data_IF_577844793274
#
_entry.id   IF_577844793274
#
_cell.length_a   1.000
_cell.length_b   1.000
_cell.length_c   1.000
_cell.angle_alpha   90.00
_cell.angle_beta   90.00
_cell.angle_gamma   90.00
#
_symmetry.space_group_name_H-M   'P 1'
#
loop_
_entity.id
_entity.type
_entity.pdbx_description
1 polymer ?
#
# COMPACT_ATOMS: atom_id res chain seq x y z
N UNK A 1 -8.14 4.60 14.38
CA UNK A 1 -8.01 3.91 13.71
C UNK A 1 -9.29 3.89 12.91
N UNK A 2 -10.32 3.35 13.57
CA UNK A 2 -12.11 3.67 12.48
C UNK A 2 -12.25 4.81 11.69
N UNK A 3 -11.94 5.92 12.78
CA UNK A 3 -12.46 7.37 12.75
C UNK A 3 -11.68 7.95 11.63
N UNK A 4 -9.89 7.47 11.73
CA UNK A 4 -9.53 8.02 10.25
C UNK A 4 -9.84 7.28 9.32
N UNK A 5 -10.24 6.16 8.90
CA UNK A 5 -10.32 5.17 7.66
C UNK A 5 -12.17 5.65 7.35
N UNK A 6 -13.16 6.25 7.98
CA UNK A 6 -14.46 6.78 7.67
C UNK A 6 -13.97 8.18 7.61
N UNK A 7 -12.99 9.14 7.65
CA UNK A 7 -12.83 10.60 7.44
C UNK A 7 -13.72 11.18 8.79
N UNK A 8 -14.19 10.60 9.68
CA UNK A 8 -14.49 10.85 10.91
C UNK A 8 -13.98 12.18 11.59
N UNK A 9 -12.55 11.61 12.10
CA UNK A 9 -11.55 12.34 13.18
C UNK A 9 -11.29 13.80 11.96
N UNK A 10 -11.25 14.67 13.48
CA UNK A 10 -11.93 16.30 13.40
C UNK A 10 -10.40 16.66 13.17
N UNK A 11 -9.24 16.00 13.35
CA UNK A 11 -7.92 16.70 13.43
C UNK A 11 -6.73 15.45 12.73
N UNK A 12 -6.99 15.03 11.46
CA UNK A 12 -6.22 13.98 10.40
C UNK A 12 -5.09 14.67 10.43
N UNK A 13 -3.67 14.39 11.50
CA UNK A 13 -2.75 15.05 10.55
C UNK A 13 -1.87 14.71 9.63
N UNK A 14 -2.54 13.56 8.60
CA UNK A 14 -2.14 13.59 7.47
C UNK A 14 -2.17 15.02 6.51
N UNK A 15 -1.05 15.45 6.36
CA UNK A 15 -1.38 16.87 5.35
C UNK A 15 -1.35 16.00 3.80
N UNK A 16 -1.41 14.93 3.74
CA UNK A 16 -1.10 14.42 2.11
C UNK A 16 -2.61 14.20 1.87
N UNK A 17 -3.76 14.74 2.90
CA UNK A 17 -5.24 13.66 2.38
C UNK A 17 -5.81 15.36 1.82
N UNK A 18 -6.42 15.15 1.11
CA UNK A 18 -6.84 15.89 -0.26
C UNK A 18 -8.48 15.49 0.36
N UNK A 19 -9.12 17.14 1.03
CA UNK A 19 -10.16 16.86 1.32
C UNK A 19 -11.39 17.02 0.29
N UNK A 20 -11.17 17.14 -1.09
CA UNK A 20 -11.92 17.93 -1.92
C UNK A 20 -11.71 16.25 -2.70
N UNK A 21 -11.31 15.42 -2.48
CA UNK A 21 -11.22 13.80 -3.01
C UNK A 21 -12.05 12.85 -2.18
N UNK A 22 -12.34 13.20 -0.96
CA UNK A 22 -12.70 12.52 0.22
C UNK A 22 -13.76 12.11 -0.43
N UNK A 23 -14.83 12.43 -1.06
CA UNK A 23 -15.82 11.95 -1.84
C UNK A 23 -15.66 10.64 -2.57
N UNK A 24 -14.23 10.47 -3.36
CA UNK A 24 -14.34 9.23 -4.24
C UNK A 24 -14.00 8.10 -3.22
N UNK A 25 -13.69 8.24 -1.83
CA UNK A 25 -13.92 7.08 -0.80
C UNK A 25 -15.02 6.05 -1.05
N UNK A 26 -14.99 4.96 -0.69
CA UNK A 26 -16.13 4.09 -0.69
C UNK A 26 -15.80 3.36 0.63
N UNK A 27 -16.97 2.63 1.45
CA UNK A 27 -16.83 1.43 2.29
C UNK A 27 -17.13 0.13 0.74
N UNK A 28 -16.50 -1.04 1.21
CA UNK A 28 -16.96 -2.32 0.67
C UNK A 28 -17.53 -2.59 1.78
N UNK A 29 -17.78 -2.95 3.25
CA UNK A 29 -18.11 -3.40 3.94
C UNK A 29 -19.28 -2.40 4.71
N UNK A 30 -20.72 -2.53 4.04
CA UNK A 30 -21.58 -1.88 5.10
C UNK A 30 -22.42 -2.64 5.54
N UNK A 31 -22.38 -2.46 7.13
CA UNK A 31 -23.50 -3.07 7.89
C UNK A 31 -24.64 -2.52 8.70
N UNK A 32 -24.73 -1.21 7.75
CA UNK A 32 -25.95 -0.10 7.40
C UNK A 32 -26.18 0.17 9.14
N UNK A 33 -24.79 0.60 9.95
CA UNK A 33 -24.29 0.79 11.53
C UNK A 33 -22.87 1.74 11.28
N UNK A 34 -22.22 2.29 11.89
CA UNK A 34 -21.16 2.68 12.01
C UNK A 34 -20.15 1.55 12.33
N UNK A 35 -18.96 1.89 12.20
CA UNK A 35 -18.00 0.69 11.92
C UNK A 35 -17.75 0.51 13.47
N UNK A 36 -18.40 1.55 14.20
CA UNK A 36 -17.22 1.34 15.87
C UNK A 36 -18.73 0.92 16.88
N UNK A 37 -19.89 1.10 16.05
CA UNK A 37 -21.57 0.46 16.63
C UNK A 37 -20.78 -1.08 16.22
N UNK A 38 -20.89 -1.71 15.13
CA UNK A 38 -20.37 -2.81 14.49
C UNK A 38 -19.78 -3.68 15.17
N UNK A 39 -18.61 -2.91 15.49
CA UNK A 39 -17.34 -3.57 16.18
C UNK A 39 -17.43 -3.60 17.95
N UNK A 40 -18.44 -2.88 18.46
CA UNK A 40 -18.40 -2.98 19.86
C UNK A 40 -19.33 -3.90 20.06
N UNK A 41 -20.38 -4.10 19.12
CA UNK A 41 -21.54 -5.51 18.93
C UNK A 41 -20.94 -6.53 19.01
N UNK A 42 -20.26 -6.86 17.95
CA UNK A 42 -19.78 -8.72 17.49
C UNK A 42 -18.60 -8.22 18.70
N UNK A 43 -17.53 -7.40 19.20
CA UNK A 43 -16.98 -7.59 20.45
C UNK A 43 -17.52 -8.70 21.33
N UNK A 44 -18.43 -7.87 22.04
CA UNK A 44 -19.56 -8.32 22.70
C UNK A 44 -20.37 -9.80 22.87
N UNK A 45 -20.41 -10.57 21.39
CA UNK A 45 -20.56 -11.32 20.64
C UNK A 45 -19.30 -12.66 21.05
N UNK A 46 -18.43 -12.18 20.74
CA UNK A 46 -17.47 -12.98 21.26
C UNK A 46 -16.70 -12.91 22.67
N UNK A 47 -16.03 -14.16 23.51
CA UNK A 47 -14.91 -14.26 24.24
C UNK A 47 -13.55 -13.21 23.70
N UNK A 48 -13.74 -11.80 24.73
CA UNK A 48 -12.62 -10.98 25.17
C UNK A 48 -11.53 -11.03 26.33
N UNK A 49 -10.33 -11.65 26.32
CA UNK A 49 -9.91 -11.55 27.26
C UNK A 49 -9.79 -10.09 28.32
N UNK A 50 -9.76 -10.01 29.29
CA UNK A 50 -9.57 -9.18 30.20
C UNK A 50 -8.04 -8.39 30.53
N UNK A 51 -7.93 -7.96 29.47
CA UNK A 51 -6.55 -7.81 29.38
C UNK A 51 -6.67 -6.43 28.08
N UNK A 52 -5.83 -5.54 28.46
CA UNK A 52 -5.11 -4.06 28.29
C UNK A 52 -4.51 -4.42 27.07
N UNK A 53 -3.90 -4.90 26.95
CA UNK A 53 -2.84 -5.75 25.58
C UNK A 53 -3.50 -6.44 24.91
N UNK A 54 -4.56 -6.75 24.74
CA UNK A 54 -5.37 -7.85 23.82
C UNK A 54 -5.88 -6.78 22.63
N UNK A 55 -5.21 -7.76 20.97
CA UNK A 55 -5.34 -7.20 20.29
C UNK A 55 -6.65 -7.23 19.77
N UNK A 56 -7.69 -6.58 19.41
CA UNK A 56 -9.40 -6.76 19.62
C UNK A 56 -9.45 -6.67 17.86
N UNK A 57 -8.20 -5.81 17.10
CA UNK A 57 -8.78 -5.24 16.13
C UNK A 57 -7.73 -5.28 14.99
N UNK A 58 -7.43 -5.56 14.03
CA UNK A 58 -6.33 -6.27 13.04
C UNK A 58 -6.77 -5.48 11.33
N UNK A 59 -6.01 -4.94 10.52
CA UNK A 59 -5.62 -4.13 9.92
C UNK A 59 -4.86 -5.04 8.39
N UNK A 60 -5.42 -4.48 7.79
CA UNK A 60 -4.81 -4.86 6.27
C UNK A 60 -4.80 -4.27 5.03
N UNK A 61 -4.23 -3.62 4.75
CA UNK A 61 -3.81 -2.64 4.31
C UNK A 61 -3.13 -3.10 1.98
N UNK A 62 -4.22 -3.28 1.37
CA UNK A 62 -3.90 -3.71 0.20
C UNK A 62 -3.80 -2.49 -0.98
N UNK A 63 -2.70 -2.64 -1.47
CA UNK A 63 -2.95 -0.90 -2.69
C UNK A 63 -2.70 -1.68 -3.91
N UNK A 64 -3.15 -0.66 -4.67
CA UNK A 64 -3.62 -0.85 -6.00
C UNK A 64 -2.19 -0.51 -6.89
N UNK A 65 -2.10 -1.84 -7.18
CA UNK A 65 -0.58 -2.13 -8.13
C UNK A 65 -0.53 -1.09 -9.16
N UNK A 66 0.96 -0.57 -9.50
CA UNK A 66 0.90 0.66 -10.50
C UNK A 66 1.32 -0.44 -11.63
N UNK A 67 0.13 -0.30 -12.35
CA UNK A 67 -0.40 -0.66 -13.47
C UNK A 67 -1.42 0.05 -14.20
N UNK A 68 -1.93 0.03 -15.43
CA UNK A 68 -3.00 1.14 -16.27
C UNK A 68 -4.29 0.24 -15.39
N UNK A 69 -5.16 0.60 -14.86
CA UNK A 69 -6.07 -0.04 -14.52
C UNK A 69 -7.08 0.92 -15.02
N UNK A 70 -8.80 0.81 -15.65
CA UNK A 70 -9.47 1.52 -15.94
C UNK A 70 -10.14 1.62 -14.16
N UNK A 71 -11.27 2.86 -14.27
CA UNK A 71 -12.14 3.37 -13.15
C UNK A 71 -12.74 1.93 -12.40
N UNK A 72 -13.11 0.79 -13.83
CA UNK A 72 -14.14 -0.45 -13.52
C UNK A 72 -13.32 -1.60 -12.80
N UNK A 73 -11.72 -1.43 -13.35
CA UNK A 73 -10.99 -2.25 -12.98
C UNK A 73 -10.67 -2.07 -11.89
N UNK A 74 -10.00 -0.90 -11.24
CA UNK A 74 -9.62 -0.32 -9.88
C UNK A 74 -10.76 -0.94 -8.87
N UNK A 75 -12.64 -0.93 -9.69
CA UNK A 75 -13.33 -1.50 -8.30
C UNK A 75 -12.84 -2.22 -8.55
N UNK A 76 -13.25 -3.55 -9.27
CA UNK A 76 -13.28 -4.72 -9.75
C UNK A 76 -11.94 -5.50 -8.26
N UNK A 77 -10.97 -5.05 -8.64
CA UNK A 77 -9.57 -5.21 -7.97
C UNK A 77 -9.89 -5.01 -6.32
N UNK A 78 -10.47 -4.27 -5.88
CA UNK A 78 -10.66 -3.71 -4.09
C UNK A 78 -11.81 -5.27 -3.85
N UNK A 79 -12.89 -4.56 -4.63
CA UNK A 79 -13.93 -5.91 -4.54
C UNK A 79 -13.23 -7.41 -4.51
N UNK A 80 -12.94 -7.86 -5.54
CA UNK A 80 -11.93 -9.02 -4.85
C UNK A 80 -11.02 -9.65 -4.14
N UNK A 81 -10.69 -8.24 -3.87
CA UNK A 81 -9.52 -8.34 -2.26
C UNK A 81 -10.39 -8.25 -1.16
N UNK A 82 -11.75 -7.85 -0.92
CA UNK A 82 -12.38 -7.43 -0.10
C UNK A 82 -13.09 -9.20 0.51
N UNK A 83 -13.53 -9.54 -0.78
CA UNK A 83 -13.98 -11.01 -0.81
C UNK A 83 -13.11 -12.57 -0.62
N UNK A 84 -11.86 -11.94 -1.12
CA UNK A 84 -10.89 -12.89 -0.77
C UNK A 84 -10.71 -12.30 1.11
N UNK A 85 -10.38 -11.44 1.85
CA UNK A 85 -9.99 -11.37 3.14
C UNK A 85 -11.42 -11.51 3.98
N UNK A 86 -12.52 -11.75 3.68
CA UNK A 86 -14.09 -12.05 4.20
C UNK A 86 -13.72 -13.21 3.96
N UNK A 87 -13.52 -14.27 2.85
CA UNK A 87 -13.59 -15.43 3.20
C UNK A 87 -12.23 -16.01 4.08
N UNK A 88 -11.18 -15.44 4.13
CA UNK A 88 -10.29 -15.87 5.15
C UNK A 88 -10.54 -15.58 6.59
N UNK A 89 -11.12 -14.16 7.10
CA UNK A 89 -11.41 -13.84 8.21
C UNK A 89 -13.09 -13.88 9.00
N UNK A 90 -13.37 -14.23 7.83
CA UNK A 90 -14.95 -14.32 7.97
C UNK A 90 -15.96 -12.87 8.04
N UNK A 91 -16.23 -13.21 7.06
CA UNK A 91 -17.25 -11.97 6.87
C UNK A 91 -17.92 -10.97 8.13
N UNK A 92 -18.89 -12.41 9.08
CA UNK A 92 -19.05 -11.83 10.46
C UNK A 92 -18.25 -10.73 11.24
N UNK A 93 -16.68 -10.78 11.23
CA UNK A 93 -15.53 -10.37 11.56
C UNK A 93 -15.12 -9.17 10.96
N UNK A 94 -15.44 -8.32 9.75
CA UNK A 94 -15.22 -7.67 8.56
C UNK A 94 -15.84 -6.64 9.64
N UNK A 95 -14.91 -5.24 9.97
CA UNK A 95 -15.17 -4.49 10.47
C UNK A 95 -15.85 -3.28 9.92
N UNK A 96 -14.61 -3.40 8.82
CA UNK A 96 -14.68 -2.00 8.04
C UNK A 96 -13.76 -2.50 6.47
N UNK A 97 -14.33 -1.71 5.13
CA UNK A 97 -13.50 -2.21 4.26
C UNK A 97 -13.73 -0.29 3.36
N UNK A 98 -12.48 0.40 3.78
CA UNK A 98 -12.87 1.78 3.14
C UNK A 98 -11.43 1.43 2.54
N UNK A 99 -11.73 2.04 0.82
CA UNK A 99 -11.16 2.21 -0.05
C UNK A 99 -10.49 4.01 0.10
N UNK A 100 -9.54 4.22 0.17
CA UNK A 100 -9.24 5.45 0.06
C UNK A 100 -8.26 5.99 -0.93
N UNK A 101 -9.17 7.55 -1.81
CA UNK A 101 -8.49 7.38 -2.63
C UNK A 101 -8.26 9.10 -3.01
N UNK A 102 -8.35 9.71 -1.43
CA UNK A 102 -7.92 11.41 -1.33
C UNK A 102 -6.46 11.24 -0.83
N UNK A 103 -5.43 10.04 -0.54
CA UNK A 103 -3.84 10.54 -0.44
C UNK A 103 -3.56 10.29 -1.26
N UNK A 104 -2.17 10.86 -1.48
CA UNK A 104 -1.05 11.39 -2.61
C UNK A 104 -0.28 10.25 -2.52
N UNK A 105 -0.74 9.10 -2.48
CA UNK A 105 -0.49 7.58 -3.17
C UNK A 105 -1.26 7.03 -3.89
N UNK A 106 -0.96 5.74 -4.04
CA UNK A 106 -2.06 4.96 -4.73
C UNK A 106 -3.20 4.30 -3.77
N UNK A 107 -4.48 4.92 -4.80
CA UNK A 107 -5.61 4.20 -3.67
C UNK A 107 -5.18 2.64 -3.35
N UNK A 108 -6.45 2.61 -2.05
CA UNK A 108 -6.21 1.39 -1.27
C UNK A 108 -6.81 1.42 -0.19
N UNK A 109 -6.77 0.14 -0.29
CA UNK A 109 -7.91 -0.60 0.70
C UNK A 109 -7.28 -0.50 2.38
N UNK A 110 -8.07 -0.34 3.32
CA UNK A 110 -7.92 -0.64 4.18
C UNK A 110 -9.48 -1.48 5.40
N UNK A 111 -8.86 -2.61 4.96
CA UNK A 111 -10.01 -4.41 5.85
C UNK A 111 -9.57 -3.96 7.31
N UNK A 112 -10.69 -3.58 7.97
CA UNK A 112 -10.36 -3.69 9.57
C UNK A 112 -11.06 -4.83 9.78
N UNK A 113 -10.80 -5.79 10.65
CA UNK A 113 -11.53 -7.28 11.32
C UNK A 113 -10.94 -7.25 12.66
N UNK A 114 -11.80 -7.77 13.33
CA UNK A 114 -11.72 -8.99 14.76
C UNK A 114 -11.01 -10.08 14.62
N UNK A 115 -10.29 -10.29 15.34
CA UNK A 115 -9.23 -11.50 15.13
C UNK A 115 -9.85 -12.34 15.94
N UNK A 116 -10.99 -13.66 15.13
CA UNK A 116 -12.14 -14.28 16.23
C UNK A 116 -11.46 -15.79 15.68
N UNK A 117 -11.57 -16.73 16.36
CA UNK A 117 -11.14 -17.94 16.38
C UNK A 117 -12.05 -18.85 17.46
N UNK A 118 -12.28 -19.97 16.81
CA UNK A 118 -12.84 -20.90 17.89
C UNK A 118 -11.94 -21.56 18.81
N UNK A 119 -12.59 -21.91 19.62
CA UNK A 119 -11.82 -22.40 20.72
C UNK A 119 -12.51 -23.99 21.48
N UNK A 120 -12.09 -24.97 20.44
CA UNK A 120 -12.79 -26.40 20.47
C UNK A 120 -12.87 -26.85 21.59
N UNK A 121 -12.11 -26.33 22.45
CA UNK A 121 -12.29 -26.99 24.30
C UNK A 121 -13.01 -26.55 24.88
N UNK A 122 -13.59 -25.27 24.48
CA UNK A 122 -14.55 -24.56 25.26
C UNK A 122 -15.84 -24.57 24.86
N UNK A 123 -15.61 -24.64 23.65
CA UNK A 123 -16.72 -24.91 22.31
C UNK A 123 -17.25 -22.85 22.35
N UNK A 124 -16.31 -21.99 22.46
CA UNK A 124 -16.87 -20.98 22.69
C UNK A 124 -15.75 -20.07 21.00
N UNK A 125 -16.26 -18.67 20.56
CA UNK A 125 -15.88 -17.82 20.12
C UNK A 125 -14.63 -17.17 21.00
N UNK A 126 -13.44 -16.87 20.17
CA UNK A 126 -12.43 -15.88 21.25
C UNK A 126 -11.68 -14.75 20.14
N UNK A 127 -11.40 -14.14 20.53
CA UNK A 127 -10.13 -12.58 20.21
C UNK A 127 -9.05 -13.43 20.35
N UNK A 128 -8.24 -13.94 19.67
CA UNK A 128 -6.93 -14.13 19.29
C UNK A 128 -6.20 -13.49 17.93
N UNK A 129 -5.42 -12.44 18.10
CA UNK A 129 -4.89 -12.05 17.04
C UNK A 129 -3.36 -13.16 16.35
N UNK A 130 -2.79 -13.39 17.90
CA UNK A 130 -2.04 -14.10 17.75
C UNK A 130 -2.49 -15.62 17.25
N UNK A 131 -3.30 -16.45 17.17
CA UNK A 131 -4.11 -17.43 17.00
C UNK A 131 -4.71 -17.07 15.14
N UNK A 132 -4.46 -16.27 15.12
CA UNK A 132 -5.22 -15.97 13.66
C UNK A 132 -4.02 -15.23 12.83
N UNK A 133 -3.42 -14.36 12.79
CA UNK A 133 -2.22 -13.71 12.07
C UNK A 133 -0.50 -14.89 12.72
N UNK A 134 -0.81 -15.93 12.29
CA UNK A 134 0.34 -17.18 12.62
C UNK A 134 1.52 -16.41 11.71
N UNK A 135 2.58 -16.37 11.72
CA UNK A 135 3.79 -16.64 10.80
C UNK A 135 3.80 -17.36 9.64
N UNK A 136 2.84 -18.81 9.35
CA UNK A 136 2.25 -18.88 8.64
C UNK A 136 1.30 -18.39 7.61
N UNK A 137 0.67 -18.07 8.15
CA UNK A 137 -0.92 -16.87 7.99
C UNK A 137 0.15 -15.42 6.95
N UNK A 138 1.03 -14.76 7.65
CA UNK A 138 1.83 -14.07 7.06
C UNK A 138 2.48 -14.25 6.06
N UNK A 139 3.19 -15.46 5.96
CA UNK A 139 4.04 -16.00 4.71
C UNK A 139 3.01 -16.37 3.59
N UNK A 140 1.76 -16.85 3.72
CA UNK A 140 0.97 -17.46 2.73
C UNK A 140 0.47 -16.23 1.84
N UNK A 141 -0.46 -15.52 2.45
CA UNK A 141 -1.29 -14.42 2.09
C UNK A 141 -0.90 -13.81 0.89
N UNK A 142 0.24 -13.31 0.95
CA UNK A 142 0.85 -12.79 -0.51
C UNK A 142 0.53 -13.76 -1.57
N UNK A 143 1.29 -15.11 -1.80
CA UNK A 143 0.85 -15.82 -2.75
C UNK A 143 -0.55 -16.22 -2.96
N UNK A 144 -1.27 -16.62 -1.81
CA UNK A 144 -2.52 -16.34 -1.90
C UNK A 144 -3.53 -15.92 -2.97
N UNK A 145 -3.46 -14.37 -1.88
CA UNK A 145 -4.32 -13.32 -3.06
C UNK A 145 -3.36 -13.02 -4.14
N UNK A 146 -2.16 -13.34 -4.62
CA UNK A 146 -1.48 -13.01 -5.94
C UNK A 146 -2.63 -13.93 -6.98
N UNK A 147 -2.80 -15.36 -6.64
CA UNK A 147 -3.36 -16.28 -6.94
C UNK A 147 -4.76 -16.02 -7.12
N UNK A 148 -5.81 -15.53 -6.32
CA UNK A 148 -6.79 -15.38 -6.48
C UNK A 148 -7.17 -14.11 -7.63
N UNK A 149 -6.08 -13.10 -7.21
CA UNK A 149 -6.19 -12.15 -8.29
C UNK A 149 -5.86 -12.48 -9.83
N UNK A 150 -4.79 -13.42 -9.98
CA UNK A 150 -4.57 -13.56 -11.56
C UNK A 150 -5.74 -14.61 -12.02
N UNK A 151 -6.09 -15.22 -10.93
CA UNK A 151 -7.48 -16.37 -11.37
C UNK A 151 -8.21 -15.04 -12.06
N UNK A 152 -8.61 -14.04 -11.49
CA UNK A 152 -9.92 -13.06 -12.01
C UNK A 152 -9.37 -12.55 -12.80
N UNK A 153 -8.68 -11.93 -12.91
CA UNK A 153 -8.05 -10.59 -13.77
C UNK A 153 -7.28 -11.69 -15.36
N UNK A 154 -7.10 -13.07 -15.42
CA UNK A 154 -6.34 -13.87 -16.25
C UNK A 154 -5.31 -13.13 -16.51
N UNK A 155 -4.67 -12.85 -15.69
CA UNK A 155 -3.37 -12.25 -16.04
C UNK A 155 -2.68 -11.76 -14.56
N UNK A 156 -1.22 -12.13 -14.64
CA UNK A 156 -0.72 -11.35 -13.34
C UNK A 156 -0.13 -10.01 -13.22
N UNK A 157 -1.22 -9.21 -12.09
CA UNK A 157 -1.43 -7.83 -11.87
C UNK A 157 -0.40 -7.26 -10.93
N UNK A 158 0.53 -8.17 -10.82
CA UNK A 158 1.81 -7.66 -9.78
C UNK A 158 1.41 -7.72 -8.19
N UNK A 159 0.99 -8.38 -7.47
CA UNK A 159 0.28 -8.09 -6.16
C UNK A 159 1.98 -8.62 -5.85
N UNK A 160 2.93 -9.80 -5.94
CA UNK A 160 4.20 -10.23 -5.77
C UNK A 160 5.04 -9.65 -6.38
N UNK A 161 5.45 -8.00 -6.00
CA UNK A 161 6.51 -7.30 -6.78
C UNK A 161 7.62 -7.39 -6.10
N UNK A 162 7.56 -7.85 -4.80
CA UNK A 162 8.84 -7.47 -3.77
C UNK A 162 9.06 -6.41 -3.12
N UNK A 163 7.65 -5.20 -3.29
CA UNK A 163 8.32 -3.98 -2.83
C UNK A 163 8.07 -4.17 -0.88
N UNK A 164 7.13 -5.43 -0.71
CA UNK A 164 7.66 -5.51 0.64
C UNK A 164 8.41 -7.06 1.43
N UNK A 165 9.36 -7.10 0.35
CA UNK A 165 10.79 -7.60 0.54
C UNK A 165 11.42 -6.78 1.38
N UNK A 166 11.74 -7.05 2.82
CA UNK A 166 12.92 -6.57 3.91
C UNK A 166 11.95 -6.03 5.22
N UNK A 167 12.43 -5.43 5.93
CA UNK A 167 11.80 -4.76 7.24
C UNK A 167 10.79 -3.24 6.88
N UNK A 168 9.65 -3.24 8.03
CA UNK A 168 8.79 -2.57 7.38
C UNK A 168 9.30 -1.29 8.13
N UNK A 169 8.11 -0.49 7.04
CA UNK A 169 8.63 1.07 7.25
C UNK A 169 7.38 1.78 7.39
N UNK A 170 7.30 3.21 8.10
CA UNK A 170 6.24 2.92 8.47
C UNK A 170 6.23 4.29 7.39
N UNK A 171 5.01 5.07 7.08
CA UNK A 171 4.61 5.81 6.41
C UNK A 171 5.90 7.10 6.26
N UNK A 172 6.17 7.83 7.41
CA UNK A 172 6.92 8.71 7.74
C UNK A 172 8.68 8.72 7.09
N UNK A 173 8.68 7.15 7.39
CA UNK A 173 10.01 6.54 6.64
C UNK A 173 9.93 6.72 5.32
N UNK A 174 9.15 5.80 4.45
CA UNK A 174 9.04 6.23 3.70
C UNK A 174 9.05 7.22 2.84
N UNK A 175 8.29 8.47 2.70
CA UNK A 175 8.03 9.90 2.86
C UNK A 175 9.81 10.09 2.73
N UNK A 176 10.11 10.05 3.74
CA UNK A 176 12.10 10.60 4.48
C UNK A 176 12.56 9.82 3.17
N UNK A 177 12.53 8.59 2.86
CA UNK A 177 13.22 7.95 1.56
C UNK A 177 12.99 8.53 0.64
N UNK A 178 11.42 9.09 0.01
CA UNK A 178 11.24 9.35 -1.18
C UNK A 178 11.84 10.47 -1.24
N UNK A 179 11.89 11.47 -0.14
CA UNK A 179 12.21 13.10 -0.01
C UNK A 179 13.84 13.06 -0.21
N UNK A 180 14.69 11.62 0.22
CA UNK A 180 16.14 11.66 0.52
C UNK A 180 16.60 11.50 -1.62
N UNK A 181 15.75 10.52 -1.86
CA UNK A 181 15.97 9.70 -3.39
C UNK A 181 15.88 11.33 -4.59
N UNK A 182 15.04 12.15 -3.87
CA UNK A 182 14.68 13.06 -4.70
C UNK A 182 15.94 14.17 -5.13
N UNK A 183 16.29 14.71 -3.38
CA UNK A 183 17.37 15.56 -3.08
C UNK A 183 18.26 14.92 -4.05
N UNK A 184 18.94 13.56 -3.60
CA UNK A 184 20.09 13.15 -4.13
C UNK A 184 20.18 13.17 -5.66
N UNK A 185 19.27 12.63 -6.52
CA UNK A 185 18.47 12.96 -8.22
C UNK A 185 18.87 14.71 -7.74
N UNK A 186 17.93 15.39 -7.58
CA UNK A 186 17.94 16.82 -8.26
C UNK A 186 20.02 17.22 -8.03
N UNK A 187 20.66 16.76 -6.99
CA UNK A 187 21.92 16.89 -6.29
C UNK A 187 23.22 16.49 -7.66
N UNK A 188 22.63 15.52 -8.20
CA UNK A 188 23.07 14.76 -9.33
C UNK A 188 22.68 15.72 -10.93
N UNK A 189 21.55 15.84 -11.00
CA UNK A 189 21.59 17.01 -11.92
C UNK A 189 22.02 18.49 -12.12
N UNK A 190 22.39 18.83 -10.82
CA UNK A 190 23.10 20.37 -10.51
C UNK A 190 24.36 19.82 -10.59
N UNK A 191 25.11 18.61 -9.96
CA UNK A 191 27.22 18.33 -10.50
C UNK A 191 26.80 18.60 -11.87
N UNK A 192 25.88 17.63 -12.67
CA UNK A 192 26.09 17.35 -14.08
C UNK A 192 26.15 18.39 -14.71
N UNK A 193 25.27 19.89 -14.68
CA UNK A 193 25.27 20.93 -15.10
C UNK A 193 26.19 21.83 -14.92
N UNK A 194 26.80 21.65 -13.52
CA UNK A 194 28.12 22.46 -13.19
C UNK A 194 29.57 21.79 -14.09
N UNK A 195 29.24 20.64 -13.75
CA UNK A 195 30.66 19.89 -14.97
C UNK A 195 30.14 20.18 -16.74
N UNK A 196 29.41 20.79 -17.14
CA UNK A 196 29.10 20.98 -18.16
C UNK A 196 29.78 22.86 -18.39
N UNK A 197 29.51 23.38 -17.19
CA UNK A 197 29.91 25.01 -17.50
C UNK A 197 30.80 25.46 -17.73
N UNK A 198 30.94 26.07 -18.77
CA UNK A 198 32.11 26.90 -19.17
C UNK A 198 32.87 25.60 -19.90
N UNK A 199 32.53 24.85 -20.53
CA UNK A 199 33.20 23.54 -21.44
C UNK A 199 33.25 24.13 -22.50
N UNK A 200 34.21 24.20 -23.84
CA UNK A 200 33.91 23.96 -25.17
C UNK A 200 33.13 23.80 -25.60
N UNK A 201 32.37 23.25 -27.13
CA UNK A 201 31.69 22.04 -27.65
C UNK A 201 31.73 20.76 -27.89
N UNK A 202 33.32 20.71 -28.21
CA UNK A 202 34.26 19.82 -28.34
C UNK A 202 34.91 18.76 -26.68
N UNK A 203 34.97 19.63 -25.64
CA UNK A 203 35.10 19.18 -24.07
C UNK A 203 33.63 18.25 -23.76
N UNK A 204 32.47 18.76 -24.14
CA UNK A 204 31.40 18.58 -23.99
C UNK A 204 31.02 16.77 -24.64
N UNK A 205 31.31 17.35 -25.85
CA UNK A 205 30.82 15.93 -26.80
C UNK A 205 31.88 14.66 -26.05
N UNK A 206 33.35 14.96 -25.55
CA UNK A 206 34.13 14.36 -25.05
C UNK A 206 33.48 13.52 -23.50
N UNK A 207 32.90 14.68 -22.91
CA UNK A 207 32.53 14.14 -21.34
C UNK A 207 31.56 13.27 -21.89
N UNK A 208 30.56 13.54 -22.32
CA UNK A 208 29.13 12.89 -22.71
C UNK A 208 29.77 11.43 -23.14
N UNK A 209 30.42 11.38 -24.18
CA UNK A 209 31.21 10.61 -24.74
C UNK A 209 32.06 8.90 -23.17
N UNK A 210 32.39 9.59 -22.86
CA UNK A 210 32.85 9.01 -21.55
C UNK A 210 31.50 8.57 -20.12
N UNK A 211 30.75 9.10 -20.36
CA UNK A 211 29.74 8.96 -19.14
C UNK A 211 28.25 9.49 -20.17
N UNK A 212 27.81 8.17 -20.53
CA UNK A 212 26.60 8.33 -21.61
C UNK A 212 25.49 8.64 -21.07
N UNK A 213 25.17 8.51 -19.50
CA UNK A 213 24.22 9.08 -18.66
C UNK A 213 23.88 10.12 -18.31
N UNK A 214 25.32 11.10 -18.39
CA UNK A 214 24.75 12.70 -18.24
C UNK A 214 24.08 13.13 -18.89
N UNK A 215 23.65 12.97 -20.24
CA UNK A 215 22.96 13.29 -21.25
C UNK A 215 21.46 13.09 -20.62
N UNK A 216 21.00 12.09 -19.90
CA UNK A 216 19.58 11.65 -19.93
C UNK A 216 19.93 12.24 -18.76
N UNK A 217 20.28 12.58 -17.80
CA UNK A 217 20.21 13.65 -16.20
C UNK A 217 20.18 14.94 -16.93
N UNK A 218 20.82 15.47 -17.89
CA UNK A 218 20.48 17.07 -18.39
C UNK A 218 19.20 17.24 -19.31
N UNK A 219 19.04 16.01 -19.75
CA UNK A 219 17.92 16.53 -20.96
C UNK A 219 16.63 16.30 -19.59
N UNK A 220 16.89 15.43 -18.35
CA UNK A 220 16.01 15.40 -17.30
C UNK A 220 15.90 17.32 -16.42
N UNK A 221 16.64 17.20 -16.37
CA UNK A 221 17.46 18.69 -15.71
C UNK A 221 16.53 20.37 -16.36
N UNK A 222 16.65 19.78 -17.70
CA UNK A 222 16.45 20.87 -18.98
C UNK A 222 14.61 20.86 -18.56
N UNK A 223 13.94 19.56 -18.46
CA UNK A 223 12.61 19.43 -18.49
C UNK A 223 11.88 19.93 -17.61
N UNK A 224 12.87 19.60 -16.24
CA UNK A 224 12.60 20.25 -14.91
C UNK A 224 12.14 21.71 -14.73
N UNK A 225 13.45 22.47 -15.36
CA UNK A 225 13.24 24.03 -15.52
C UNK A 225 12.22 24.45 -16.74
N UNK A 226 11.81 24.11 -17.31
CA UNK A 226 10.66 24.02 -18.10
C UNK A 226 9.23 23.90 -18.13
N UNK A 227 9.20 23.24 -16.33
CA UNK A 227 8.24 22.65 -15.93
C UNK A 227 6.98 21.57 -16.41
N UNK A 228 8.19 20.86 -17.40
CA UNK A 228 7.57 19.57 -17.95
C UNK A 228 7.55 18.44 -16.85
N UNK A 229 6.35 17.34 -17.32
CA UNK A 229 6.78 16.33 -16.07
C UNK A 229 7.50 15.61 -16.45
N UNK A 230 8.45 14.62 -16.38
CA UNK A 230 9.33 13.62 -16.16
C UNK A 230 9.23 12.28 -15.96
N UNK A 231 9.03 11.55 -16.44
CA UNK A 231 8.38 10.05 -16.21
C UNK A 231 9.26 9.11 -15.08
N UNK A 232 8.94 8.45 -14.62
CA UNK A 232 9.65 7.80 -13.41
C UNK A 232 10.36 6.70 -14.36
N UNK A 233 11.93 6.29 -13.99
CA UNK A 233 12.36 4.70 -14.64
C UNK A 233 11.91 3.73 -13.83
N UNK A 234 11.28 2.85 -15.23
CA UNK A 234 10.89 0.88 -14.89
C UNK A 234 11.98 0.61 -14.07
N UNK A 235 12.36 -0.23 -13.18
CA UNK A 235 13.33 -1.11 -12.70
C UNK A 235 12.72 -2.48 -12.85
N UNK A 236 13.61 -3.68 -13.16
CA UNK A 236 13.26 -4.72 -13.67
C UNK A 236 12.77 -5.29 -12.16
N UNK A 237 12.39 -6.19 -12.12
CA UNK A 237 12.04 -7.07 -10.48
C UNK A 237 12.75 -8.66 -10.20
N UNK A 238 13.76 -8.72 -10.26
CA UNK A 238 13.98 -9.86 -9.88
C UNK A 238 13.26 -11.00 -8.74
N UNK A 239 12.98 -12.40 -9.41
CA UNK A 239 12.41 -13.32 -9.23
C UNK A 239 12.98 -14.18 -8.39
N UNK A 240 12.39 -13.97 -7.00
CA UNK A 240 13.01 -14.73 -5.70
C UNK A 240 12.27 -16.38 -5.75
N UNK A 241 13.17 -17.75 -5.91
CA UNK A 241 12.35 -18.63 -5.22
C UNK A 241 12.42 -19.36 -4.06
N UNK A 242 11.13 -19.74 -3.99
CA UNK A 242 10.99 -20.11 -2.96
C UNK A 242 9.75 -21.56 -2.56
N UNK A 243 10.88 -22.37 -2.21
CA UNK A 243 10.27 -23.87 -1.74
C UNK A 243 9.81 -23.95 -0.17
N UNK A 244 8.22 -24.28 0.09
CA UNK A 244 8.18 -24.64 1.35
C UNK A 244 8.26 -26.01 1.44
N UNK A 245 8.73 -26.65 2.91
CA UNK A 245 8.63 -27.77 3.64
C UNK A 245 6.95 -28.05 4.43
#
# INVERSE_FOLDING_TARGET
MLRHYNRTAQNIGNRDIDSSRTCLNYNLCDHGKSDFEFYRKRLSEVKCQRRKDVKTLCDWIVTLPKLDFTKSGERVFFNTAYQELCRRYGERNAVSAWVHKDEAGQPHLHFCFIPVVFDKKKGIEKVSAKEVLTRCELRSIHKDMSKVMTEYFGRDIGILNGVTVGANRSIAELKLQKVQEEVARARQSVEALEALKGQSIIDIARTIKKRPQLLSDVTRAVKIAMGEEVEPIQREATKERGRCR
#
